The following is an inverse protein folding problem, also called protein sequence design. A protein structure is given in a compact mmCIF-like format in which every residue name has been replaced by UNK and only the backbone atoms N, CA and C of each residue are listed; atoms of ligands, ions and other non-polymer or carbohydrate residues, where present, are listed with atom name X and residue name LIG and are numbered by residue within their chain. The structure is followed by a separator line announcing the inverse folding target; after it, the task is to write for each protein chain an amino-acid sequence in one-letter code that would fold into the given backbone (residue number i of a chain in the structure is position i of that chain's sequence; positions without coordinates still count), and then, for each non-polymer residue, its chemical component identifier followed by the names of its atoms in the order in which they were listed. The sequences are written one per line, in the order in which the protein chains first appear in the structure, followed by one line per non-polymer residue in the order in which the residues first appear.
data_IF_623252161565
#
_entry.id   IF_623252161565
#
_cell.length_a   1.000
_cell.length_b   1.000
_cell.length_c   1.000
_cell.angle_alpha   90.00
_cell.angle_beta   90.00
_cell.angle_gamma   90.00
#
_symmetry.space_group_name_H-M   'P 1'
#
loop_
_entity.id
_entity.type
_entity.pdbx_description
1 polymer ?
#
# COMPACT_ATOMS: atom_id res chain seq x y z
N UNK A 1 6.02 5.85 8.67
CA UNK A 1 5.88 6.40 7.19
C UNK A 1 4.78 7.56 7.36
N UNK A 2 5.16 8.85 7.04
CA UNK A 2 4.84 10.07 6.75
C UNK A 2 3.79 10.26 5.58
N UNK A 3 2.68 11.21 5.44
CA UNK A 3 1.69 11.08 4.34
C UNK A 3 1.87 10.72 2.84
N UNK A 4 3.02 11.45 2.51
CA UNK A 4 3.50 11.89 1.17
C UNK A 4 3.92 10.27 0.62
N UNK A 5 5.04 9.24 1.45
CA UNK A 5 5.16 8.11 1.19
C UNK A 5 4.15 6.88 1.35
N UNK A 6 3.13 7.48 2.50
CA UNK A 6 2.12 6.58 2.56
C UNK A 6 1.51 6.74 1.18
N UNK A 7 0.49 7.51 1.20
CA UNK A 7 -0.01 7.57 -0.22
C UNK A 7 0.66 7.08 -1.63
N UNK A 8 1.83 7.45 -1.81
CA UNK A 8 2.04 6.86 -2.79
C UNK A 8 2.51 5.00 -2.92
N UNK A 9 2.77 4.48 -1.32
CA UNK A 9 2.43 3.43 -1.60
C UNK A 9 1.11 2.69 -1.72
N UNK A 10 0.60 3.48 -1.47
CA UNK A 10 -1.16 3.39 -1.08
C UNK A 10 -1.47 3.14 -2.99
N UNK A 11 -1.31 3.88 -3.57
CA UNK A 11 -1.59 4.57 -4.51
C UNK A 11 -1.03 3.12 -5.57
N UNK A 12 0.42 2.51 -5.12
CA UNK A 12 1.16 1.16 -6.21
C UNK A 12 0.46 0.23 -5.65
N UNK A 13 -0.61 -0.35 -4.40
CA UNK A 13 -0.66 -1.09 -3.72
C UNK A 13 -2.38 -1.61 -4.46
N UNK A 14 -3.02 0.08 -4.80
CA UNK A 14 -4.23 0.20 -5.45
C UNK A 14 -3.73 -0.35 -7.19
N UNK A 15 -2.43 -0.04 -7.93
CA UNK A 15 -2.32 -0.41 -9.14
C UNK A 15 -2.41 0.90 -10.04
N UNK A 16 -2.24 1.75 -9.27
CA UNK A 16 -2.20 2.92 -10.01
C UNK A 16 -1.54 3.49 -10.51
N UNK A 17 -0.17 2.77 -9.74
CA UNK A 17 1.10 3.29 -9.72
C UNK A 17 2.31 2.19 -10.21
N UNK A 18 3.19 2.26 -11.30
CA UNK A 18 3.85 1.05 -10.96
C UNK A 18 4.69 0.43 -10.72
N UNK A 19 5.16 -0.76 -10.17
CA UNK A 19 5.64 -1.31 -9.32
C UNK A 19 6.70 -0.92 -9.05
N UNK A 20 7.74 -0.66 -7.63
CA UNK A 20 8.96 0.15 -7.18
C UNK A 20 8.42 1.83 -6.99
N UNK A 21 7.64 2.28 -7.76
CA UNK A 21 7.69 4.01 -8.25
C UNK A 21 7.15 4.71 -7.17
N UNK A 22 6.73 4.12 -6.04
CA UNK A 22 6.79 5.05 -4.69
C UNK A 22 7.78 5.14 -4.20
N UNK A 23 8.86 3.78 -4.01
CA UNK A 23 9.72 4.35 -3.26
C UNK A 23 10.95 4.60 -3.71
N UNK A 24 11.43 4.70 -4.84
CA UNK A 24 12.29 5.47 -5.76
C UNK A 24 12.71 6.51 -5.38
N UNK A 25 14.32 6.89 -5.22
CA UNK A 25 14.76 8.19 -4.19
C UNK A 25 14.18 9.30 -5.97
N UNK A 26 13.92 10.78 -5.41
CA UNK A 26 13.91 11.67 -6.38
C UNK A 26 14.94 11.55 -7.19
N UNK A 27 16.23 11.78 -6.48
CA UNK A 27 17.66 12.68 -7.34
C UNK A 27 17.72 11.26 -8.20
N UNK A 28 17.83 9.60 -7.62
CA UNK A 28 18.11 8.45 -9.01
C UNK A 28 17.69 8.83 -10.34
N UNK A 29 18.56 8.51 -11.10
CA UNK A 29 18.27 8.00 -12.67
C UNK A 29 17.01 7.02 -12.67
N UNK A 30 16.92 6.45 -11.16
CA UNK A 30 15.66 5.32 -12.21
C UNK A 30 14.23 6.00 -11.91
N UNK A 31 14.20 7.09 -11.24
CA UNK A 31 12.83 7.75 -11.02
C UNK A 31 12.53 8.41 -12.35
N UNK A 32 13.67 9.14 -13.00
CA UNK A 32 13.56 9.80 -14.47
C UNK A 32 13.14 8.64 -15.59
N UNK A 33 14.09 7.56 -15.73
CA UNK A 33 13.45 6.11 -16.41
C UNK A 33 11.95 5.83 -16.10
N UNK A 34 11.78 5.90 -14.73
CA UNK A 34 10.27 5.37 -14.54
C UNK A 34 9.41 6.31 -15.03
N UNK A 35 9.71 7.64 -14.89
CA UNK A 35 8.72 8.62 -15.41
C UNK A 35 8.52 8.11 -17.00
N UNK A 36 9.07 7.85 -17.87
CA UNK A 36 9.49 7.95 -19.10
C UNK A 36 8.18 6.58 -19.39
N UNK A 37 8.50 5.56 -18.63
CA UNK A 37 8.08 4.33 -18.41
C UNK A 37 6.66 4.80 -18.53
N UNK A 38 6.05 5.47 -17.36
CA UNK A 38 4.30 5.43 -17.10
C UNK A 38 4.10 6.40 -18.43
N UNK A 39 4.73 7.49 -19.36
CA UNK A 39 4.30 7.86 -20.30
C UNK A 39 3.71 6.52 -21.40
N UNK A 40 5.08 5.73 -22.00
CA UNK A 40 4.39 4.04 -22.19
C UNK A 40 3.74 3.46 -21.99
N UNK A 41 2.97 3.54 -20.51
CA UNK A 41 2.56 2.91 -19.80
C UNK A 41 0.97 3.93 -19.94
N UNK A 42 0.86 4.52 -19.53
CA UNK A 42 -0.84 5.63 -20.24
C UNK A 42 -0.85 5.35 -21.89
N UNK A 43 -0.22 5.37 -22.56
CA UNK A 43 -0.54 5.10 -24.16
C UNK A 43 -1.23 3.58 -23.86
N UNK A 44 -0.17 2.78 -23.43
CA UNK A 44 -1.22 0.90 -23.40
C UNK A 44 -2.19 1.34 -22.69
N UNK A 45 -2.47 1.91 -21.64
CA UNK A 45 -3.87 2.05 -20.96
C UNK A 45 -5.14 2.48 -21.92
N UNK A 46 -4.56 3.68 -22.40
CA UNK A 46 -5.44 4.35 -23.52
C UNK A 46 -5.60 3.01 -25.01
N UNK A 47 -5.07 2.37 -25.57
CA UNK A 47 -4.95 1.70 -26.67
C UNK A 47 -6.24 0.33 -25.95
N UNK A 48 -6.05 0.26 -24.66
CA UNK A 48 -6.48 -0.93 -24.07
C UNK A 48 -8.08 -0.48 -23.44
N UNK A 49 -7.91 0.85 -23.32
CA UNK A 49 -9.17 1.29 -22.85
C UNK A 49 -9.52 1.05 -21.10
N UNK A 50 -8.45 1.34 -20.62
CA UNK A 50 -8.22 1.32 -18.66
C UNK A 50 -8.16 2.28 -18.30
N UNK A 51 -9.64 2.25 -17.71
CA UNK A 51 -9.98 3.19 -16.76
C UNK A 51 -9.75 3.70 -15.69
N UNK A 52 -9.27 4.44 -14.92
CA UNK A 52 -9.37 4.78 -13.30
C UNK A 52 -10.00 3.60 -12.73
N UNK A 53 -11.53 3.66 -13.03
CA UNK A 53 -12.57 3.11 -11.91
C UNK A 53 -12.35 1.45 -12.37
N UNK A 54 -11.66 1.02 -13.35
CA UNK A 54 -11.56 -0.05 -13.76
C UNK A 54 -10.31 -0.65 -12.77
N UNK A 55 -9.99 0.00 -12.35
CA UNK A 55 -8.27 -0.46 -11.68
C UNK A 55 -8.75 0.42 -9.50
N UNK A 56 -9.44 0.69 -9.77
CA UNK A 56 -10.16 1.54 -8.28
C UNK A 56 -11.22 1.30 -7.78
N UNK A 57 -11.18 0.03 -7.68
CA UNK A 57 -12.56 -1.04 -7.15
C UNK A 57 -12.75 -1.00 -5.77
N UNK A 58 -13.65 -1.39 -4.79
CA UNK A 58 -13.68 -1.84 -3.76
C UNK A 58 -12.18 -2.54 -3.30
N UNK A 59 -11.96 -3.64 -4.06
CA UNK A 59 -10.94 -4.79 -3.64
C UNK A 59 -9.73 -3.96 -3.94
N UNK A 60 -9.22 -2.83 -5.10
CA UNK A 60 -7.65 -2.01 -4.88
C UNK A 60 -7.81 -0.98 -3.58
N UNK A 61 -8.95 -0.67 -2.64
CA UNK A 61 -9.05 -0.01 -1.88
C UNK A 61 -8.90 -0.80 -0.69
N UNK A 62 -9.23 -2.05 -0.83
CA UNK A 62 -8.93 -2.80 0.20
C UNK A 62 -7.45 -3.17 0.27
N UNK A 63 -6.65 -3.69 -0.93
CA UNK A 63 -5.22 -3.69 -0.92
C UNK A 63 -4.49 -2.36 -0.32
N UNK A 64 -4.80 -1.20 -0.33
CA UNK A 64 -4.76 -0.22 -0.16
C UNK A 64 -3.78 -0.11 1.42
N UNK A 65 -5.49 -0.03 2.04
CA UNK A 65 -6.07 -0.34 3.32
C UNK A 65 -4.45 -1.38 3.78
N UNK A 66 -4.89 -2.49 3.63
CA UNK A 66 -3.95 -3.58 4.18
C UNK A 66 -2.26 -3.47 3.82
N UNK A 67 -2.18 -2.30 2.57
CA UNK A 67 -0.41 -2.06 2.82
C UNK A 67 -0.42 -1.01 3.73
N UNK A 68 -0.93 -0.44 3.82
CA UNK A 68 -0.34 1.33 5.19
C UNK A 68 -0.67 0.49 6.56
N UNK A 69 -1.42 -0.08 6.62
CA UNK A 69 -1.57 -1.10 7.97
C UNK A 69 -0.26 -2.20 7.87
N UNK A 70 0.38 -2.39 7.11
CA UNK A 70 1.54 -3.31 6.71
C UNK A 70 2.58 -2.11 7.28
N UNK A 71 2.72 -0.91 6.71
CA UNK A 71 3.82 -0.55 6.32
C UNK A 71 3.98 0.56 7.59
N UNK A 72 3.24 0.32 8.36
CA UNK A 72 3.23 1.97 9.48
C UNK A 72 2.91 3.43 8.76
N UNK A 73 1.59 3.14 8.53
CA UNK A 73 1.11 4.08 7.26
C UNK A 73 0.68 5.89 8.10
N UNK A 74 0.39 6.77 8.02
CA UNK A 74 -0.29 8.04 8.04
C UNK A 74 -1.39 7.48 8.49
N UNK A 75 -2.19 8.43 9.36
CA UNK A 75 -3.30 8.69 9.72
C UNK A 75 -4.19 9.10 8.86
N UNK A 76 -3.66 10.13 8.02
CA UNK A 76 -4.16 10.69 7.03
C UNK A 76 -4.51 10.34 5.85
N UNK A 77 -3.62 9.36 5.49
CA UNK A 77 -3.97 7.63 4.53
C UNK A 77 -5.56 7.68 4.99
N UNK A 78 -6.32 7.55 5.81
CA UNK A 78 -7.82 7.41 5.75
C UNK A 78 -8.64 8.12 4.99
N UNK A 79 -8.49 9.63 5.62
CA UNK A 79 -9.12 10.80 4.82
C UNK A 79 -8.73 10.90 3.58
N UNK A 80 -7.92 10.29 3.18
CA UNK A 80 -7.68 10.41 1.25
C UNK A 80 -7.74 9.40 0.39
N UNK A 81 -7.94 8.05 1.39
CA UNK A 81 -8.44 7.16 0.74
C UNK A 81 -10.07 7.42 0.56
N UNK A 82 -11.02 7.41 1.70
CA UNK A 82 -12.52 7.93 1.58
C UNK A 82 -12.55 8.59 0.77
N UNK A 83 -12.07 10.11 0.97
CA UNK A 83 -12.26 11.21 -0.03
C UNK A 83 -11.52 10.39 -1.76
N UNK A 84 -11.02 9.74 -1.82
CA UNK A 84 -10.21 9.28 -3.30
C UNK A 84 -11.69 8.06 -3.82
N UNK A 85 -12.41 7.20 -2.74
CA UNK A 85 -13.08 6.33 -2.75
C UNK A 85 -14.48 7.05 -3.34
N UNK A 86 -14.88 7.87 -3.17
CA UNK A 86 -16.29 8.55 -3.45
C UNK A 86 -16.24 9.43 -4.55
N UNK A 87 -15.47 9.72 -5.41
CA UNK A 87 -15.59 9.93 -6.81
C UNK A 87 -15.28 8.65 -8.07
N UNK A 88 -14.46 7.79 -7.15
CA UNK A 88 -14.50 6.48 -7.73
C UNK A 88 -15.75 5.16 -7.64
N UNK A 89 -17.00 6.02 -7.08
CA UNK A 89 -17.72 5.44 -6.89
C UNK A 89 -17.82 4.12 -6.04
N UNK A 90 -16.97 3.83 -5.06
CA UNK A 90 -16.74 2.64 -4.33
C UNK A 90 -17.12 3.23 -2.84
N UNK A 91 -18.36 2.33 -2.33
CA UNK A 91 -18.77 2.37 -1.06
C UNK A 91 -17.24 2.09 -0.24
N UNK A 92 -16.73 2.88 0.68
CA UNK A 92 -15.64 2.98 1.37
C UNK A 92 -15.69 3.72 3.18
N UNK A 93 -15.43 3.00 4.04
CA UNK A 93 -16.51 3.78 5.14
C UNK A 93 -15.07 3.43 6.34
N UNK A 94 -14.91 4.70 7.32
CA UNK A 94 -14.25 4.46 8.36
C UNK A 94 -14.13 2.92 9.52
N UNK A 95 -14.85 2.44 9.13
CA UNK A 95 -15.37 0.85 9.62
C UNK A 95 -14.30 -0.34 9.18
N UNK A 96 -14.20 -0.04 7.84
CA UNK A 96 -13.41 -0.97 6.83
C UNK A 96 -11.53 -0.56 7.52
N UNK A 97 -11.58 0.34 7.59
CA UNK A 97 -10.07 0.21 8.16
C UNK A 97 -9.42 -0.31 9.73
N UNK A 98 -10.66 -0.62 10.30
CA UNK A 98 -10.18 -1.29 11.51
C UNK A 98 -10.69 -2.60 11.45
N UNK A 99 -11.35 -3.47 10.18
CA UNK A 99 -12.06 -4.33 9.79
C UNK A 99 -10.73 -5.12 9.47
N UNK A 100 -10.27 -4.51 8.83
CA UNK A 100 -8.88 -4.64 7.86
C UNK A 100 -7.67 -4.91 9.36
N UNK A 101 -7.54 -3.54 9.64
CA UNK A 101 -6.11 -3.53 10.72
C UNK A 101 -5.96 -4.81 11.36
N UNK A 102 -7.38 -5.04 12.18
CA UNK A 102 -7.17 -6.57 12.84
C UNK A 102 -6.76 -7.75 12.36
N UNK A 103 -6.08 -7.78 10.86
CA UNK A 103 -5.61 -8.89 10.25
C UNK A 103 -4.57 -8.14 9.60
N UNK A 104 -4.24 -7.62 9.70
CA UNK A 104 -2.78 -7.02 9.09
C UNK A 104 -1.69 -6.57 9.81
N UNK A 105 -0.76 -7.61 10.53
CA UNK A 105 0.69 -7.33 11.04
C UNK A 105 0.95 -6.11 10.77
N UNK A 106 2.08 -5.15 11.38
CA UNK A 106 2.84 -4.41 10.69
C UNK A 106 4.30 -4.90 10.45
N UNK A 107 4.65 -5.24 9.18
CA UNK A 107 5.89 -5.46 8.67
C UNK A 107 6.95 -4.73 8.28
N UNK A 108 6.79 -3.63 8.60
CA UNK A 108 7.59 -2.90 8.59
C UNK A 108 8.44 -2.00 9.83
N UNK A 109 9.43 -1.68 10.04
CA UNK A 109 10.32 -0.87 10.84
C UNK A 109 10.81 0.33 10.19
N UNK A 110 9.54 1.20 10.01
CA UNK A 110 9.95 2.41 9.02
C UNK A 110 9.70 3.64 10.27
N UNK A 111 10.30 4.65 10.17
CA UNK A 111 9.85 5.93 10.81
C UNK A 111 8.48 6.65 10.20
N UNK A 112 7.97 7.20 11.22
CA UNK A 112 8.44 7.78 12.70
C UNK A 112 8.18 7.05 13.84
N UNK A 113 7.49 5.92 14.01
CA UNK A 113 7.45 4.98 15.00
C UNK A 113 8.58 4.01 14.53
N UNK A 114 9.51 3.57 13.61
CA UNK A 114 10.58 2.75 13.30
C UNK A 114 11.56 3.52 13.63
N UNK A 115 12.83 2.59 12.79
CA UNK A 115 14.01 2.95 13.12
C UNK A 115 14.42 3.45 10.96
N UNK A 116 13.85 3.21 10.06
CA UNK A 116 14.32 2.74 8.66
C UNK A 116 13.55 4.14 7.76
N UNK A 117 14.39 4.51 6.95
CA UNK A 117 13.14 5.39 5.75
C UNK A 117 12.95 4.67 4.71
N UNK A 118 12.12 5.56 3.46
CA UNK A 118 11.63 5.01 2.76
C UNK A 118 13.07 4.48 1.31
N UNK A 119 14.11 4.83 1.71
CA UNK A 119 15.11 4.81 0.94
C UNK A 119 15.84 3.02 1.20
N UNK A 120 15.34 3.23 2.42
CA UNK A 120 16.06 1.39 3.06
C UNK A 120 15.00 0.28 2.83
N UNK A 121 13.91 0.60 2.59
CA UNK A 121 12.87 0.03 2.16
C UNK A 121 12.84 0.00 1.05
N UNK A 122 12.77 0.98 0.18
CA UNK A 122 13.40 0.11 -1.64
C UNK A 122 14.21 -0.53 -1.57
N UNK A 123 15.46 -0.57 -1.28
CA UNK A 123 16.81 -1.23 -0.70
C UNK A 123 16.36 -2.77 -0.33
N UNK A 124 15.44 -2.86 0.66
CA UNK A 124 14.74 -4.05 1.08
C UNK A 124 13.67 -4.82 0.33
N UNK A 125 13.52 -4.21 -0.93
CA UNK A 125 12.73 -4.86 -2.24
C UNK A 125 11.14 -4.27 -2.32
N UNK A 126 11.37 -3.07 -1.68
CA UNK A 126 10.11 -1.91 -1.85
C UNK A 126 8.85 -2.66 -1.56
N UNK A 127 7.76 -1.86 -2.00
CA UNK A 127 6.49 -2.19 -1.40
C UNK A 127 5.66 -3.76 -2.12
N UNK A 128 6.54 -4.20 -3.77
CA UNK A 128 7.06 -5.17 -4.22
C UNK A 128 6.66 -6.24 -3.08
N UNK A 129 8.12 -6.54 -2.54
CA UNK A 129 8.13 -6.89 -1.40
C UNK A 129 7.18 -7.08 -0.14
N UNK A 130 6.90 -6.11 0.08
CA UNK A 130 5.63 -6.13 1.40
C UNK A 130 4.36 -6.68 0.38
N UNK A 131 3.77 -6.49 -0.60
CA UNK A 131 2.45 -6.85 -1.12
C UNK A 131 2.94 -8.65 -1.96
N UNK A 132 4.16 -9.16 -2.15
CA UNK A 132 4.00 -10.39 -1.91
C UNK A 132 3.59 -11.14 -1.00
N UNK A 133 4.93 -10.77 0.09
CA UNK A 133 4.33 -11.42 1.55
C UNK A 133 2.50 -11.64 1.73
N UNK A 134 2.23 -10.33 1.75
CA UNK A 134 0.92 -10.14 1.94
C UNK A 134 -0.01 -11.00 1.05
N UNK A 135 0.64 -10.96 -0.39
CA UNK A 135 -0.17 -12.31 -1.54
C UNK A 135 -0.56 -13.36 -0.99
N UNK A 136 0.95 -14.25 -0.57
CA UNK A 136 1.43 -15.36 -0.39
C UNK A 136 0.22 -15.98 0.85
N UNK A 137 -0.01 -14.28 1.90
CA UNK A 137 -0.87 -14.97 3.35
C UNK A 137 -2.01 -14.78 2.84
N UNK A 138 -2.54 -14.15 1.59
CA UNK A 138 -3.90 -14.20 1.49
C UNK A 138 -4.60 -12.63 1.88
N UNK A 139 -3.51 -11.90 2.13
CA UNK A 139 -4.09 -10.57 3.01
C UNK A 139 -4.66 -9.51 1.96
N UNK A 140 -3.88 -9.67 0.75
CA UNK A 140 -4.56 -8.85 -0.34
C UNK A 140 -4.81 -9.56 -1.48
N UNK A 141 -5.96 -8.64 -1.78
CA UNK A 141 -6.28 -9.36 -3.72
C UNK A 141 -5.27 -9.45 -5.13
N UNK A 142 -5.07 -10.34 -5.25
CA UNK A 142 -3.77 -10.69 -6.15
C UNK A 142 -4.82 -9.63 -7.76
N UNK A 143 -6.33 -10.53 -7.87
CA UNK A 143 -7.13 -10.39 -9.00
C UNK A 143 -7.21 -8.90 -9.65
N UNK A 144 -7.29 -7.98 -8.65
CA UNK A 144 -6.99 -6.32 -8.96
C UNK A 144 -6.21 -6.06 -9.79
N UNK A 145 -6.60 -5.42 -11.07
CA UNK A 145 -5.98 -4.72 -12.44
C UNK A 145 -5.43 -3.85 -12.18
N UNK A 146 -4.05 -3.38 -13.00
CA UNK A 146 -3.48 -2.36 -12.49
C UNK A 146 -3.23 -1.25 -13.83
N UNK A 147 -2.45 -0.45 -13.64
CA UNK A 147 -1.83 0.26 -14.96
C UNK A 147 -0.95 -0.56 -16.13
N UNK A 148 -0.36 -1.49 -15.36
CA UNK A 148 0.06 -2.04 -16.34
C UNK A 148 -0.55 -3.09 -17.13
N UNK A 149 -1.79 -2.95 -17.17
CA UNK A 149 -2.80 -4.26 -17.94
C UNK A 149 -2.81 -5.66 -17.42
N UNK A 150 -1.98 -5.59 -16.26
CA UNK A 150 -2.10 -6.93 -15.29
C UNK A 150 -3.02 -7.19 -14.27
N UNK A 151 -3.12 -8.26 -13.46
CA UNK A 151 -3.63 -8.17 -12.56
C UNK A 151 -1.97 -7.87 -11.24
N UNK A 152 -2.27 -8.11 -9.73
CA UNK A 152 -1.66 -7.28 -8.75
C UNK A 152 -0.99 -8.61 -8.83
N UNK A 153 -1.22 -9.65 -8.63
CA UNK A 153 -0.64 -11.42 -8.70
C UNK A 153 0.43 -11.30 -9.47
N UNK A 154 0.27 -11.35 -11.04
CA UNK A 154 1.23 -11.48 -12.42
C UNK A 154 1.79 -10.36 -12.09
N UNK A 155 2.01 -9.07 -11.61
CA UNK A 155 3.20 -8.28 -11.11
C UNK A 155 3.61 -8.72 -10.11
N UNK A 156 3.56 -9.31 -9.43
CA UNK A 156 4.23 -10.21 -8.45
C UNK A 156 4.65 -11.38 -8.53
N UNK A 157 4.57 -12.12 -10.05
CA UNK A 157 5.48 -13.38 -10.19
C UNK A 157 6.45 -13.35 -9.57
N UNK A 158 7.56 -12.86 -10.43
CA UNK A 158 8.89 -12.58 -10.07
C UNK A 158 9.30 -11.92 -8.84
N UNK A 159 8.97 -11.76 -8.10
CA UNK A 159 9.10 -11.42 -6.45
C UNK A 159 9.24 -12.17 -5.89
N UNK A 160 10.24 -12.49 -5.29
CA UNK A 160 10.68 -13.85 -3.59
C UNK A 160 9.67 -13.55 -3.34
N UNK A 161 9.36 -15.08 -2.25
CA UNK A 161 8.15 -15.13 -2.16
C UNK A 161 8.73 -14.78 0.22
N UNK A 162 9.60 -14.47 -0.08
CA UNK A 162 10.77 -14.08 1.21
C UNK A 162 11.68 -13.19 1.43
N UNK A 163 11.65 -11.36 2.44
CA UNK A 163 12.45 -10.95 1.73
C UNK A 163 13.90 -10.95 2.19
N UNK A 164 14.57 -10.25 1.63
CA UNK A 164 15.98 -10.24 1.56
C UNK A 164 16.65 -10.67 2.98
N UNK A 165 17.60 -11.54 3.35
CA UNK A 165 17.92 -12.38 4.53
C UNK A 165 18.70 -11.37 5.30
N UNK A 166 19.73 -10.07 4.77
CA UNK A 166 20.72 -9.42 5.14
C UNK A 166 19.96 -7.78 5.18
N UNK A 167 18.47 -7.86 6.03
CA UNK A 167 17.93 -6.50 6.66
C UNK A 167 16.31 -6.86 6.89
N UNK A 168 16.29 -5.80 7.88
CA UNK A 168 15.31 -5.30 8.86
C UNK A 168 14.25 -4.60 8.74
N UNK A 169 14.05 -3.94 7.58
CA UNK A 169 13.29 -2.96 7.04
C UNK A 169 12.10 -3.91 6.73
N UNK A 170 12.24 -4.45 6.30
CA UNK A 170 10.68 -5.59 6.05
C UNK A 170 10.92 -6.78 6.56
N UNK A 171 10.12 -7.12 7.34
CA UNK A 171 9.68 -8.48 8.36
C UNK A 171 9.26 -9.49 8.14
N UNK A 172 9.74 -10.82 8.36
CA UNK A 172 8.71 -11.99 7.88
C UNK A 172 7.32 -11.89 8.53
N UNK A 173 6.41 -12.20 8.05
CA UNK A 173 5.05 -12.34 8.63
C UNK A 173 5.15 -13.13 10.00
N UNK A 174 5.64 -14.09 9.98
CA UNK A 174 5.90 -14.86 11.27
C UNK A 174 6.65 -14.42 12.83
N UNK A 175 7.22 -13.02 12.30
CA UNK A 175 8.02 -12.12 13.35
C UNK A 175 7.55 -10.95 13.23
N UNK A 176 6.45 -9.69 12.96
CA UNK A 176 6.17 -9.21 12.53
C UNK A 176 6.50 -8.36 13.72
N UNK A 177 6.63 -6.57 13.48
CA UNK A 177 6.43 -5.87 14.53
C UNK A 177 5.78 -5.85 15.54
N UNK A 178 4.26 -5.59 14.86
CA UNK A 178 3.23 -5.93 15.65
C UNK A 178 2.11 -6.74 14.88
N UNK A 179 1.16 -7.72 15.84
CA UNK A 179 0.64 -8.99 14.71
C UNK A 179 -0.81 -7.87 14.41
N UNK A 180 -0.85 -6.87 15.07
CA UNK A 180 -2.55 -5.66 14.58
C UNK A 180 -1.93 -4.49 13.56
N UNK A 181 -2.70 -3.79 13.02
CA UNK A 181 -1.89 -2.45 12.33
C UNK A 181 -1.85 -1.62 13.60
N UNK A 182 -1.51 0.08 13.74
CA UNK A 182 -1.62 0.88 14.25
C UNK A 182 -2.61 1.61 14.17
N UNK A 183 -3.35 1.33 12.94
CA UNK A 183 -4.68 3.12 12.68
C UNK A 183 -5.63 2.07 13.26
N UNK A 184 -6.32 2.61 14.32
CA UNK A 184 -7.51 2.07 15.22
C UNK A 184 -8.49 3.54 15.33
N UNK A 185 -10.15 2.97 14.64
CA UNK A 185 -11.25 3.52 14.66
C UNK A 185 -11.55 3.18 16.22
N UNK A 186 -12.05 4.93 16.96
CA UNK A 186 -12.29 4.91 17.81
C UNK A 186 -13.97 5.41 17.73
N UNK A 187 -14.88 4.46 18.40
CA UNK A 187 -16.22 5.10 18.84
C UNK A 187 -16.61 5.10 19.85
N UNK A 188 -17.59 6.26 20.14
CA UNK A 188 -18.65 6.44 21.40
C UNK A 188 -19.35 7.16 21.14
N UNK A 189 -19.79 7.75 22.66
CA UNK A 189 -20.68 9.12 23.12
C UNK A 189 -20.19 10.81 22.06
N UNK A 190 -18.54 10.96 22.26
CA UNK A 190 -18.01 11.72 22.11
C UNK A 190 -17.59 11.60 20.37
N UNK A 191 -17.48 10.58 19.90
CA UNK A 191 -17.69 10.42 18.52
C UNK A 191 -18.09 9.09 17.77
N UNK A 192 -19.59 9.76 17.48
CA UNK A 192 -20.71 8.58 17.01
C UNK A 192 -20.16 8.33 15.70
N UNK A 193 -19.47 9.29 15.22
CA UNK A 193 -18.97 8.78 13.09
C UNK A 193 -17.46 8.09 13.02
N UNK A 194 -17.09 8.22 14.06
CA UNK A 194 -15.47 7.80 14.53
C UNK A 194 -14.70 8.95 14.22
N UNK A 195 -13.57 8.10 15.14
CA UNK A 195 -12.16 8.52 15.57
C UNK A 195 -10.85 7.90 14.97
N UNK A 196 -10.01 8.45 14.53
CA UNK A 196 -8.71 7.91 13.89
C UNK A 196 -7.58 7.81 15.16
N UNK A 197 -7.15 7.19 15.93
CA UNK A 197 -6.13 7.08 16.47
C UNK A 197 -4.75 6.16 15.95
N UNK A 198 -3.89 6.76 16.52
CA UNK A 198 -2.48 5.62 15.95
C UNK A 198 -1.96 5.56 16.95
N UNK A 199 -2.02 3.99 17.51
CA UNK A 199 -1.77 3.40 18.60
C UNK A 199 -0.11 2.21 18.52
N UNK A 200 1.10 3.02 18.77
CA UNK A 200 2.66 2.60 17.96
C UNK A 200 3.29 2.09 18.95
N UNK A 201 2.87 1.77 20.21
CA UNK A 201 3.21 1.58 21.17
C UNK A 201 2.85 2.53 22.19
#
# INVERSE_FOLDING_TARGET
MYTANTMSSAFEAMGMSLPYSSTMANEDKEKELNTGLCAITLMNMIKQNILPRDIMTRKAFENAIAVIMAIGGSTNAVLHLLAIAHPADVNLTIDDFESIQKKIPLLCDLKPSGQYVAVDLHHAGGIPQVMKIMLNAGMIHGDCLTVTGKTVKENLEDIPDQPLANQNVILPINKPKSTEGHLVVLKGNLCAEGAIAKVSG
#
